data_IF_788422377965
#
_entry.id   IF_788422377965
#
_cell.length_a   1.000
_cell.length_b   1.000
_cell.length_c   1.000
_cell.angle_alpha   90.00
_cell.angle_beta   90.00
_cell.angle_gamma   90.00
#
_symmetry.space_group_name_H-M   'P 1'
#
loop_
_entity.id
_entity.type
_entity.pdbx_description
1 polymer ?
#
# COMPACT_ATOMS: atom_id res chain seq x y z
N UNK A 1 -58.99 -30.10 40.38
CA UNK A 1 -57.12 -29.57 40.40
C UNK A 1 -56.86 -30.38 39.12
N UNK A 2 -56.36 -29.71 38.13
CA UNK A 2 -56.13 -30.39 36.58
C UNK A 2 -54.60 -29.86 36.26
N UNK A 3 -53.42 -30.72 36.28
CA UNK A 3 -52.46 -30.31 35.76
C UNK A 3 -52.06 -30.30 34.63
N UNK A 4 -52.17 -29.39 34.14
CA UNK A 4 -52.02 -29.00 32.56
C UNK A 4 -50.06 -29.69 32.05
N UNK A 5 -49.82 -30.33 31.60
CA UNK A 5 -48.81 -31.45 30.92
C UNK A 5 -48.63 -30.16 29.60
N UNK A 6 -47.22 -29.10 30.05
CA UNK A 6 -46.60 -28.18 28.99
C UNK A 6 -46.11 -29.28 28.29
N UNK A 7 -45.69 -29.38 27.14
CA UNK A 7 -44.64 -29.83 26.52
C UNK A 7 -43.34 -28.95 25.94
N UNK A 8 -42.81 -28.93 26.14
CA UNK A 8 -41.22 -27.98 26.01
C UNK A 8 -41.05 -28.38 24.32
N UNK A 9 -41.37 -27.94 23.09
CA UNK A 9 -41.22 -28.47 22.61
C UNK A 9 -39.70 -28.16 22.05
N UNK A 10 -38.65 -29.01 22.07
CA UNK A 10 -37.07 -28.54 21.68
C UNK A 10 -37.31 -28.22 19.74
N UNK A 11 -37.27 -26.86 19.45
CA UNK A 11 -37.15 -26.60 18.27
C UNK A 11 -35.89 -26.99 17.83
N UNK A 12 -35.84 -28.16 16.93
CA UNK A 12 -34.22 -28.61 16.29
C UNK A 12 -34.18 -27.42 15.31
N UNK A 13 -33.12 -26.70 15.04
CA UNK A 13 -32.12 -25.71 14.48
C UNK A 13 -32.07 -26.21 13.72
N UNK A 14 -33.05 -25.70 12.15
CA UNK A 14 -33.43 -25.74 11.02
C UNK A 14 -31.67 -26.05 10.19
N UNK A 15 -31.51 -26.19 9.80
CA UNK A 15 -30.06 -26.85 8.54
C UNK A 15 -30.50 -25.60 7.27
N UNK A 16 -30.24 -24.43 8.17
CA UNK A 16 -30.99 -23.30 6.56
C UNK A 16 -30.24 -24.00 5.02
N UNK A 17 -31.15 -24.42 4.75
CA UNK A 17 -30.50 -24.59 2.84
C UNK A 17 -29.13 -23.26 2.33
N UNK A 18 -28.32 -23.76 1.79
CA UNK A 18 -27.71 -23.02 1.29
C UNK A 18 -28.45 -21.77 0.42
N UNK A 19 -28.50 -20.72 0.96
CA UNK A 19 -29.12 -19.78 0.32
C UNK A 19 -27.93 -19.37 -1.28
N UNK A 20 -28.92 -18.80 -2.54
CA UNK A 20 -28.43 -18.82 -3.76
C UNK A 20 -28.01 -17.09 -3.63
N UNK A 21 -26.48 -17.23 -3.01
CA UNK A 21 -25.24 -16.34 -3.09
C UNK A 21 -25.40 -15.42 -4.10
N UNK A 22 -25.82 -14.04 -4.04
CA UNK A 22 -25.77 -13.07 -5.58
C UNK A 22 -24.51 -12.73 -5.28
N UNK A 23 -23.48 -13.12 -6.69
CA UNK A 23 -22.66 -12.94 -6.92
C UNK A 23 -22.51 -12.59 -8.10
N UNK A 24 -21.38 -11.14 -8.19
CA UNK A 24 -21.05 -10.32 -9.45
C UNK A 24 -19.95 -10.40 -10.00
N UNK A 25 -19.45 -10.53 -11.11
CA UNK A 25 -17.88 -10.78 -11.78
C UNK A 25 -18.08 -9.37 -12.65
N UNK A 26 -17.50 -8.64 -12.39
CA UNK A 26 -17.36 -6.78 -13.27
C UNK A 26 -16.07 -7.55 -13.84
N UNK A 27 -14.65 -7.95 -13.97
CA UNK A 27 -14.03 -8.78 -14.95
C UNK A 27 -12.73 -8.40 -14.28
N UNK A 28 -11.50 -8.49 -15.18
CA UNK A 28 -10.13 -8.06 -14.79
C UNK A 28 -9.95 -6.91 -16.03
N UNK A 29 -8.94 -6.24 -15.24
CA UNK A 29 -8.34 -4.75 -16.51
C UNK A 29 -7.39 -5.66 -16.72
N UNK A 30 -6.61 -5.17 -17.76
CA UNK A 30 -5.11 -5.80 -18.32
C UNK A 30 -4.52 -4.66 -17.96
N UNK A 31 -3.40 -4.93 -17.58
CA UNK A 31 -2.32 -3.86 -16.94
C UNK A 31 -0.92 -4.60 -17.34
N UNK A 32 0.07 -3.78 -17.17
CA UNK A 32 1.69 -3.95 -17.61
C UNK A 32 1.99 -4.86 -18.68
N UNK A 33 0.91 -4.62 -20.03
CA UNK A 33 1.36 -4.96 -21.13
C UNK A 33 0.40 -6.46 -21.27
N UNK A 34 -0.07 -6.66 -20.42
CA UNK A 34 -1.06 -7.81 -21.04
C UNK A 34 -2.33 -7.67 -21.62
N UNK A 35 -2.79 -8.66 -23.00
CA UNK A 35 -3.92 -8.05 -23.66
C UNK A 35 -5.25 -8.23 -23.14
N UNK A 36 -6.28 -7.38 -23.48
CA UNK A 36 -7.33 -7.13 -23.04
C UNK A 36 -7.92 -8.22 -23.49
N UNK A 37 -7.85 -8.95 -24.92
CA UNK A 37 -8.56 -10.48 -24.48
C UNK A 37 -8.61 -11.24 -23.70
N UNK A 38 -7.22 -11.09 -23.24
CA UNK A 38 -7.01 -12.17 -22.48
C UNK A 38 -8.30 -12.17 -21.52
N UNK A 39 -7.68 -10.66 -20.43
CA UNK A 39 -8.52 -10.36 -19.44
C UNK A 39 -10.11 -11.14 -19.68
N UNK A 40 -10.86 -9.95 -21.42
CA UNK A 40 -11.79 -10.41 -21.51
C UNK A 40 -12.23 -12.28 -21.11
N UNK A 41 -11.34 -13.01 -22.07
CA UNK A 41 -11.53 -14.60 -22.10
C UNK A 41 -11.67 -14.92 -20.46
N UNK A 42 -10.90 -14.54 -19.22
CA UNK A 42 -11.02 -14.76 -18.09
C UNK A 42 -12.24 -14.75 -17.28
N UNK A 43 -13.09 -12.97 -17.74
CA UNK A 43 -14.01 -12.33 -17.30
C UNK A 43 -15.14 -13.55 -17.53
N UNK A 44 -15.08 -13.69 -19.02
CA UNK A 44 -16.22 -14.72 -19.68
C UNK A 44 -16.23 -15.82 -19.04
N UNK A 45 -15.14 -16.59 -19.13
CA UNK A 45 -15.02 -17.87 -18.33
C UNK A 45 -15.32 -18.01 -17.08
N UNK A 46 -15.10 -16.99 -16.30
CA UNK A 46 -15.53 -16.35 -15.00
C UNK A 46 -17.22 -16.44 -14.66
N UNK A 47 -17.45 -15.45 -15.02
CA UNK A 47 -19.04 -15.27 -15.43
C UNK A 47 -19.73 -16.75 -15.82
N UNK A 48 -19.57 -17.32 -16.70
CA UNK A 48 -19.33 -18.43 -16.67
C UNK A 48 -19.90 -19.70 -15.64
N UNK A 49 -18.68 -19.68 -15.21
CA UNK A 49 -18.65 -20.76 -14.04
C UNK A 49 -19.20 -20.16 -12.77
N UNK A 50 -19.67 -19.15 -12.70
CA UNK A 50 -20.14 -18.86 -11.54
C UNK A 50 -22.29 -19.48 -12.42
N UNK A 51 -22.28 -19.18 -13.45
CA UNK A 51 -23.65 -19.42 -13.72
C UNK A 51 -23.96 -20.73 -13.90
N UNK A 52 -23.19 -21.87 -13.85
CA UNK A 52 -23.09 -23.10 -13.87
C UNK A 52 -22.57 -23.73 -12.01
N UNK A 53 -22.21 -22.77 -11.32
CA UNK A 53 -22.03 -23.13 -10.02
C UNK A 53 -23.45 -23.19 -8.62
N UNK A 54 -23.73 -24.48 -8.18
CA UNK A 54 -24.82 -24.21 -7.37
C UNK A 54 -24.28 -23.56 -6.11
N UNK A 55 -25.22 -23.15 -5.65
CA UNK A 55 -25.78 -22.17 -4.37
C UNK A 55 -24.96 -20.91 -4.31
N UNK A 56 -24.31 -20.28 -5.81
CA UNK A 56 -24.51 -19.20 -6.30
C UNK A 56 -25.45 -18.33 -7.14
N UNK A 57 -25.92 -17.39 -7.27
CA UNK A 57 -26.84 -17.06 -8.22
C UNK A 57 -25.74 -15.70 -9.48
N UNK A 58 -25.75 -16.14 -10.35
CA UNK A 58 -24.74 -14.88 -11.27
C UNK A 58 -25.43 -13.43 -11.02
N UNK A 59 -25.40 -12.67 -11.00
CA UNK A 59 -26.02 -11.40 -10.87
C UNK A 59 -25.46 -10.98 -12.25
N UNK A 60 -26.22 -10.71 -13.78
CA UNK A 60 -26.45 -9.84 -14.63
C UNK A 60 -25.13 -8.47 -14.52
N UNK A 61 -24.16 -8.39 -14.46
CA UNK A 61 -23.27 -7.80 -14.69
C UNK A 61 -23.59 -6.74 -16.03
N UNK A 62 -23.48 -4.78 -15.82
CA UNK A 62 -22.73 -4.48 -16.58
C UNK A 62 -21.30 -4.37 -16.89
N UNK A 63 -20.79 -4.37 -17.44
CA UNK A 63 -19.14 -4.32 -18.21
C UNK A 63 -18.67 -3.55 -16.81
N UNK A 64 -17.31 -3.77 -16.30
CA UNK A 64 -16.45 -3.04 -15.87
C UNK A 64 -16.63 -1.39 -16.05
N UNK A 65 -16.21 -1.87 -17.57
CA UNK A 65 -16.26 0.12 -17.58
C UNK A 65 -17.28 0.82 -17.27
N UNK A 66 -18.53 -0.11 -17.63
CA UNK A 66 -19.75 0.92 -17.52
C UNK A 66 -19.93 1.52 -15.89
N UNK A 67 -19.50 0.60 -15.04
CA UNK A 67 -19.45 0.65 -13.81
C UNK A 67 -18.85 1.60 -13.31
N UNK A 68 -17.47 1.31 -13.55
CA UNK A 68 -16.24 2.47 -13.52
C UNK A 68 -16.36 4.08 -13.79
N UNK A 69 -17.25 4.06 -14.82
CA UNK A 69 -18.05 5.30 -15.56
C UNK A 69 -18.92 5.63 -14.68
N UNK A 70 -19.73 4.98 -14.33
CA UNK A 70 -21.23 5.33 -13.24
C UNK A 70 -20.29 5.44 -11.73
N UNK A 71 -19.53 4.99 -11.36
CA UNK A 71 -19.48 5.08 -9.67
C UNK A 71 -17.85 5.80 -9.56
N UNK A 72 -16.96 5.72 -10.23
CA UNK A 72 -16.17 6.78 -10.13
C UNK A 72 -15.23 6.36 -9.17
N UNK A 73 -14.70 5.07 -9.28
CA UNK A 73 -13.68 4.56 -7.81
C UNK A 73 -12.46 4.72 -8.39
N UNK A 74 -11.50 5.64 -8.25
CA UNK A 74 -10.13 5.95 -9.00
C UNK A 74 -9.24 4.60 -8.62
N UNK A 75 -9.39 4.22 -7.37
CA UNK A 75 -8.43 3.31 -6.52
C UNK A 75 -8.65 1.48 -5.92
N UNK A 76 -9.73 1.30 -7.01
CA UNK A 76 -10.19 -0.21 -6.11
C UNK A 76 -10.48 -0.35 -4.65
N UNK A 77 -10.73 0.93 -3.80
CA UNK A 77 -10.80 0.73 -2.34
C UNK A 77 -11.85 0.03 -1.87
N UNK A 78 -11.88 -1.44 -1.15
CA UNK A 78 -12.95 -2.20 -0.73
C UNK A 78 -14.15 -1.15 -0.26
N UNK A 79 -14.20 -0.02 0.53
CA UNK A 79 -15.64 0.50 0.39
C UNK A 79 -16.37 1.10 -0.55
N UNK A 80 -15.13 1.48 -1.84
CA UNK A 80 -16.11 2.23 -3.10
C UNK A 80 -16.51 0.36 -3.65
N UNK A 81 -16.01 -0.90 -3.99
CA UNK A 81 -16.61 -1.81 -4.45
C UNK A 81 -17.56 -2.30 -3.78
N UNK A 82 -17.20 -2.42 -2.53
CA UNK A 82 -18.64 -2.93 -1.90
C UNK A 82 -20.28 -2.15 -2.38
N UNK A 83 -19.89 -0.82 -2.33
CA UNK A 83 -20.98 0.35 -2.91
C UNK A 83 -21.40 -0.19 -4.15
N UNK A 84 -20.36 0.01 -4.84
CA UNK A 84 -20.58 -1.02 -6.51
C UNK A 84 -21.32 -2.19 -6.26
N UNK A 85 -20.78 -2.79 -5.41
CA UNK A 85 -21.81 -4.36 -5.12
C UNK A 85 -23.35 -4.33 -4.96
N UNK A 86 -23.72 -3.73 -3.79
CA UNK A 86 -24.81 -3.40 -3.52
C UNK A 86 -25.39 -2.39 -4.80
N UNK A 87 -25.03 -1.95 -5.06
CA UNK A 87 -26.18 -1.57 -6.26
C UNK A 87 -26.28 -2.11 -7.16
N UNK A 88 -25.62 -3.30 -7.50
CA UNK A 88 -25.20 -3.91 -8.33
C UNK A 88 -26.54 -5.60 -8.01
N UNK A 89 -26.75 -5.40 -6.86
CA UNK A 89 -27.72 -6.33 -5.98
C UNK A 89 -26.46 -7.48 -5.68
N UNK A 90 -25.68 -7.49 -5.90
CA UNK A 90 -24.28 -8.70 -5.28
C UNK A 90 -24.33 -8.57 -4.13
N UNK A 91 -24.14 -9.34 -3.18
CA UNK A 91 -23.41 -9.85 -2.06
C UNK A 91 -22.20 -10.02 -2.07
N UNK A 92 -21.49 -10.74 -3.44
CA UNK A 92 -19.91 -11.31 -3.24
C UNK A 92 -19.74 -10.56 -4.85
N UNK A 93 -18.53 -9.81 -4.85
CA UNK A 93 -18.34 -9.34 -6.08
C UNK A 93 -16.47 -9.94 -6.63
N UNK A 94 -16.10 -10.44 -8.06
CA UNK A 94 -15.07 -10.69 -8.13
C UNK A 94 -14.62 -9.69 -9.12
N UNK A 95 -13.53 -8.92 -8.90
CA UNK A 95 -12.87 -8.17 -9.53
C UNK A 95 -11.44 -8.87 -9.91
N UNK A 96 -10.35 -7.97 -10.70
CA UNK A 96 -9.01 -8.34 -10.81
C UNK A 96 -8.46 -7.72 -11.94
N UNK A 97 -7.14 -8.05 -11.71
CA UNK A 97 -6.34 -7.82 -13.26
C UNK A 97 -5.15 -8.99 -13.79
N UNK A 98 -4.69 -8.53 -14.86
CA UNK A 98 -3.90 -9.53 -15.20
C UNK A 98 -2.83 -8.77 -16.48
N UNK A 99 -1.60 -8.84 -15.78
CA UNK A 99 -0.62 -8.61 -16.29
C UNK A 99 0.52 -9.44 -16.52
N UNK A 100 1.31 -8.94 -17.68
CA UNK A 100 2.19 -9.72 -18.58
C UNK A 100 3.45 -10.09 -17.57
N UNK A 101 3.42 -11.29 -17.78
CA UNK A 101 4.53 -12.17 -16.87
C UNK A 101 5.52 -12.49 -18.04
N UNK A 102 6.82 -13.15 -17.82
CA UNK A 102 7.91 -13.62 -18.19
C UNK A 102 7.18 -14.93 -19.28
N UNK A 103 6.77 -15.77 -18.49
CA UNK A 103 6.20 -17.23 -19.29
C UNK A 103 4.68 -17.34 -19.49
N UNK A 104 4.28 -15.79 -19.32
CA UNK A 104 2.73 -15.69 -19.71
C UNK A 104 2.24 -14.64 -18.85
N UNK A 105 1.22 -15.03 -18.20
CA UNK A 105 0.47 -13.58 -16.96
C UNK A 105 0.23 -13.86 -15.86
N UNK A 106 0.58 -13.18 -15.34
CA UNK A 106 0.02 -13.02 -13.71
C UNK A 106 -1.40 -12.58 -13.37
N UNK A 107 -2.53 -13.56 -13.02
CA UNK A 107 -3.60 -13.12 -13.02
C UNK A 107 -3.77 -12.91 -11.60
N UNK A 108 -4.58 -11.69 -10.93
CA UNK A 108 -4.90 -11.70 -10.02
C UNK A 108 -6.49 -11.67 -10.07
N UNK A 109 -7.57 -12.23 -9.17
CA UNK A 109 -8.38 -12.49 -8.87
C UNK A 109 -9.02 -11.89 -7.10
N UNK A 110 -9.92 -10.73 -7.05
CA UNK A 110 -9.87 -10.61 -5.52
C UNK A 110 -11.29 -11.05 -5.41
N UNK A 111 -12.08 -11.47 -4.25
CA UNK A 111 -13.81 -11.61 -4.18
C UNK A 111 -14.29 -10.78 -2.88
N UNK A 112 -14.81 -9.61 -3.00
CA UNK A 112 -15.41 -8.94 -2.20
C UNK A 112 -16.46 -9.07 -1.70
N UNK A 113 -16.77 -8.66 0.12
CA UNK A 113 -17.78 -9.24 0.22
C UNK A 113 -18.64 -7.85 0.73
N UNK A 114 -19.77 -7.38 0.36
CA UNK A 114 -20.10 -6.03 -0.23
C UNK A 114 -20.90 -5.58 1.28
N UNK A 115 -21.29 -6.66 2.49
CA UNK A 115 -21.88 -6.18 3.44
C UNK A 115 -20.80 -6.29 4.27
N UNK A 116 -19.66 -6.43 4.38
CA UNK A 116 -18.15 -6.24 5.34
C UNK A 116 -17.37 -5.19 4.82
N UNK A 117 -17.38 -4.97 3.11
CA UNK A 117 -16.60 -3.83 2.70
C UNK A 117 -15.49 -4.22 2.87
N UNK A 118 -14.84 -5.53 2.76
CA UNK A 118 -13.51 -6.28 2.42
C UNK A 118 -13.14 -7.26 1.31
N UNK A 119 -12.23 -7.60 1.36
CA UNK A 119 -11.90 -8.89 0.54
C UNK A 119 -11.62 -9.56 1.28
N UNK A 120 -12.56 -10.51 1.00
CA UNK A 120 -12.59 -12.02 1.91
C UNK A 120 -12.25 -12.96 1.23
N UNK A 121 -11.51 -12.78 -0.02
CA UNK A 121 -10.54 -14.14 -0.56
C UNK A 121 -10.16 -13.52 -1.64
N UNK A 122 -8.52 -14.13 -2.26
CA UNK A 122 -8.22 -13.51 -3.54
C UNK A 122 -7.14 -14.31 -4.08
N UNK A 123 -6.77 -14.46 -5.27
CA UNK A 123 -5.70 -15.30 -5.78
C UNK A 123 -4.61 -14.79 -6.81
N UNK A 124 -3.72 -15.00 -6.41
CA UNK A 124 -2.52 -14.49 -7.27
C UNK A 124 -2.00 -16.00 -7.76
N UNK A 125 -2.18 -15.78 -9.22
CA UNK A 125 -1.78 -17.14 -10.14
C UNK A 125 -0.80 -16.62 -11.45
N UNK A 126 0.36 -17.24 -11.46
CA UNK A 126 0.88 -17.52 -12.82
C UNK A 126 0.39 -18.25 -13.81
N UNK A 127 -0.08 -18.08 -14.76
CA UNK A 127 -0.36 -19.18 -15.83
C UNK A 127 0.15 -19.07 -17.28
N UNK A 128 0.45 -20.32 -18.27
CA UNK A 128 1.07 -20.43 -19.19
C UNK A 128 -0.08 -19.00 -20.15
N UNK A 129 1.15 -19.21 -21.08
CA UNK A 129 -0.16 -17.96 -22.38
C UNK A 129 -0.94 -19.28 -23.36
N UNK A 130 -0.61 -20.49 -23.34
CA UNK A 130 -1.41 -21.71 -24.06
C UNK A 130 -2.48 -21.78 -23.15
N UNK A 131 -2.55 -21.41 -21.55
CA UNK A 131 -3.72 -21.79 -20.54
C UNK A 131 -4.64 -20.68 -20.57
N UNK A 132 -4.24 -19.09 -21.53
CA UNK A 132 -4.79 -17.87 -21.40
C UNK A 132 -5.62 -18.01 -22.51
N UNK A 133 -5.74 -19.11 -23.31
CA UNK A 133 -6.91 -19.41 -24.46
C UNK A 133 -8.47 -20.07 -23.87
N UNK A 134 -9.51 -19.89 -24.82
CA UNK A 134 -10.92 -20.25 -24.70
C UNK A 134 -10.98 -21.40 -23.76
N UNK A 135 -10.64 -22.69 -24.27
CA UNK A 135 -11.01 -23.99 -23.78
C UNK A 135 -10.22 -23.89 -22.64
N UNK A 136 -9.03 -23.37 -22.80
CA UNK A 136 -7.70 -24.16 -21.94
C UNK A 136 -7.81 -23.57 -20.45
N UNK A 137 -8.52 -22.14 -20.29
CA UNK A 137 -8.42 -21.19 -19.30
C UNK A 137 -9.25 -22.01 -18.33
N UNK A 138 -10.95 -22.79 -18.66
CA UNK A 138 -11.86 -23.49 -17.56
C UNK A 138 -11.11 -23.84 -16.65
N UNK A 139 -9.82 -24.76 -16.50
CA UNK A 139 -9.07 -25.18 -16.18
C UNK A 139 -8.68 -24.59 -14.44
N UNK A 140 -8.14 -23.29 -14.97
CA UNK A 140 -7.32 -22.67 -13.83
C UNK A 140 -9.01 -21.63 -13.43
N UNK A 141 -9.87 -21.13 -14.07
CA UNK A 141 -11.06 -20.75 -13.52
C UNK A 141 -11.79 -21.81 -12.71
N UNK A 142 -11.76 -22.68 -12.76
CA UNK A 142 -12.48 -23.82 -11.55
C UNK A 142 -11.87 -23.79 -10.52
N UNK A 143 -10.51 -23.67 -10.21
CA UNK A 143 -9.57 -23.99 -9.32
C UNK A 143 -9.80 -22.64 -8.60
N UNK A 144 -9.68 -21.60 -9.16
CA UNK A 144 -9.46 -20.10 -8.43
C UNK A 144 -11.17 -19.74 -8.18
N UNK A 145 -12.30 -20.09 -8.91
CA UNK A 145 -13.38 -19.96 -8.27
C UNK A 145 -13.75 -21.00 -7.09
N UNK A 146 -12.88 -22.08 -6.79
CA UNK A 146 -13.38 -22.83 -6.13
C UNK A 146 -12.39 -22.59 -4.59
N UNK A 147 -11.17 -21.67 -5.00
CA UNK A 147 -10.37 -21.04 -3.60
C UNK A 147 -11.58 -19.65 -3.48
N UNK A 148 -11.61 -18.91 -4.20
CA UNK A 148 -12.52 -17.23 -3.86
C UNK A 148 -13.56 -17.96 -3.00
N UNK A 149 -14.47 -19.05 -3.07
CA UNK A 149 -15.54 -19.32 -2.71
C UNK A 149 -15.53 -20.16 -1.52
N UNK A 150 -14.31 -20.67 -0.97
CA UNK A 150 -13.62 -21.59 0.07
C UNK A 150 -14.22 -22.54 0.07
N UNK A 151 -15.13 -23.40 -1.05
CA UNK A 151 -14.86 -24.65 -1.70
C UNK A 151 -13.55 -25.55 -2.05
N UNK A 152 -12.70 -24.43 -1.97
CA UNK A 152 -11.11 -25.06 -1.88
C UNK A 152 -10.52 -25.16 -0.52
N UNK A 153 -9.59 -25.84 0.06
CA UNK A 153 -8.86 -25.52 1.06
C UNK A 153 -8.56 -24.07 1.27
N UNK A 154 -8.78 -23.62 2.15
CA UNK A 154 -8.74 -21.73 2.44
C UNK A 154 -8.26 -21.82 3.56
N UNK A 155 -7.47 -21.17 4.51
CA UNK A 155 -6.86 -20.67 5.73
C UNK A 155 -7.49 -19.24 5.89
N UNK A 156 -7.05 -18.65 7.01
CA UNK A 156 -7.00 -17.44 7.23
C UNK A 156 -5.85 -16.97 8.08
N UNK A 157 -5.67 -16.07 7.60
CA UNK A 157 -4.24 -15.04 8.23
C UNK A 157 -4.83 -14.08 9.30
N UNK A 158 -4.11 -14.33 10.22
CA UNK A 158 -4.65 -12.98 11.28
C UNK A 158 -3.61 -11.92 11.75
N UNK A 159 -3.44 -10.79 10.97
CA UNK A 159 -2.32 -10.06 11.23
C UNK A 159 -2.55 -8.91 12.27
N UNK A 160 -1.50 -8.99 12.75
CA UNK A 160 -1.55 -8.24 14.10
C UNK A 160 0.21 -7.39 14.56
N UNK A 161 0.20 -5.88 14.68
CA UNK A 161 1.48 -4.99 14.57
C UNK A 161 1.16 -4.16 15.76
N UNK A 162 2.08 -3.79 16.38
CA UNK A 162 2.32 -2.82 17.54
C UNK A 162 2.24 -1.42 17.04
N UNK A 163 2.26 -1.26 15.73
CA UNK A 163 1.99 0.02 15.13
C UNK A 163 0.63 -0.02 14.38
N UNK A 164 -0.53 1.33 14.88
CA UNK A 164 -1.81 1.39 14.04
C UNK A 164 -1.20 2.21 12.60
N UNK A 165 -2.28 1.94 11.79
CA UNK A 165 -2.57 2.55 10.56
C UNK A 165 -0.85 2.09 9.68
N UNK A 166 -0.48 1.02 9.65
CA UNK A 166 0.73 0.25 8.84
C UNK A 166 -0.04 -0.31 7.58
N UNK A 167 0.20 -0.10 6.59
CA UNK A 167 0.07 -0.91 5.19
C UNK A 167 0.39 -2.41 5.31
N UNK A 168 -0.95 -3.22 4.85
CA UNK A 168 -0.33 -4.68 5.26
C UNK A 168 -0.82 -5.21 3.62
N UNK A 169 -0.15 -5.96 2.99
CA UNK A 169 0.37 -6.34 1.46
C UNK A 169 0.41 -7.65 1.93
N UNK A 170 -0.04 -8.75 1.04
CA UNK A 170 -0.22 -9.88 0.84
C UNK A 170 -0.14 -10.54 -0.89
N UNK A 171 0.97 -11.14 -1.29
CA UNK A 171 1.35 -11.44 -2.33
C UNK A 171 1.70 -10.39 -3.09
N UNK A 172 2.04 -9.23 -2.52
CA UNK A 172 2.45 -7.81 -3.08
C UNK A 172 1.20 -7.20 -3.55
N UNK A 173 -0.05 -7.46 -2.77
CA UNK A 173 -0.99 -6.69 -2.65
C UNK A 173 -2.08 -6.05 -2.14
N UNK A 174 -1.84 -4.94 -1.76
CA UNK A 174 -2.65 -4.21 -0.58
C UNK A 174 -3.88 -4.52 -0.22
N UNK A 175 -3.57 -5.12 1.27
CA UNK A 175 -5.24 -5.77 1.76
C UNK A 175 -6.12 -5.48 3.15
N UNK A 176 -5.38 -3.99 3.50
CA UNK A 176 -6.09 -3.83 4.81
C UNK A 176 -4.70 -2.78 5.40
N UNK A 177 -5.04 -2.31 6.76
CA UNK A 177 -4.39 -1.59 7.35
C UNK A 177 -4.23 -2.30 8.71
N UNK A 178 -3.19 -2.04 9.59
CA UNK A 178 -3.30 -2.45 11.01
C UNK A 178 -3.59 -1.31 11.99
N UNK A 179 -5.31 -2.14 12.85
CA UNK A 179 -5.29 -1.00 13.69
C UNK A 179 -4.97 -1.85 15.32
N UNK A 180 -6.35 -1.06 16.09
CA UNK A 180 -5.70 -1.90 17.71
C UNK A 180 -6.58 -3.18 17.67
N UNK A 181 -6.98 -3.30 16.63
CA UNK A 181 -7.60 -5.06 16.82
C UNK A 181 -7.01 -5.81 15.38
N UNK A 182 -6.98 -6.86 15.53
CA UNK A 182 -5.90 -8.22 14.59
C UNK A 182 -6.70 -7.92 13.23
N UNK A 183 -5.96 -7.58 12.00
CA UNK A 183 -6.55 -7.56 10.71
C UNK A 183 -6.95 -9.10 10.58
N UNK A 184 -8.39 -9.64 9.86
CA UNK A 184 -8.26 -11.16 10.11
C UNK A 184 -8.76 -11.09 8.37
N UNK A 185 -7.59 -11.84 7.34
CA UNK A 185 -7.81 -12.03 6.05
C UNK A 185 -8.02 -13.66 5.96
N UNK A 186 -9.53 -13.65 5.51
CA UNK A 186 -10.00 -15.16 5.52
C UNK A 186 -9.80 -15.72 3.83
N UNK A 187 -9.96 -16.48 3.33
CA UNK A 187 -10.05 -16.82 2.23
C UNK A 187 -8.96 -17.49 1.63
N UNK A 188 -8.12 -16.79 2.15
CA UNK A 188 -6.69 -17.11 1.52
C UNK A 188 -6.36 -18.96 1.12
N UNK A 189 -5.86 -18.93 -0.33
CA UNK A 189 -5.73 -20.13 -1.02
C UNK A 189 -4.30 -20.68 -0.04
N UNK A 190 -4.49 -22.52 0.37
CA UNK A 190 -3.81 -23.01 0.81
C UNK A 190 -2.43 -23.02 -0.09
N UNK A 191 -1.01 -22.75 0.80
CA UNK A 191 0.34 -22.58 -0.09
C UNK A 191 1.11 -21.77 0.87
N UNK A 192 2.34 -21.31 0.23
CA UNK A 192 2.91 -20.19 0.78
C UNK A 192 2.80 -19.21 -0.06
N UNK A 193 2.27 -17.73 1.09
CA UNK A 193 2.40 -16.66 0.84
C UNK A 193 2.94 -15.60 1.49
N UNK A 194 3.40 -14.70 1.02
CA UNK A 194 4.03 -13.15 1.39
C UNK A 194 3.53 -12.42 1.93
N UNK A 195 3.44 -12.29 3.40
CA UNK A 195 2.77 -11.13 3.98
C UNK A 195 3.48 -9.65 4.12
N UNK A 196 3.79 -8.58 3.28
CA UNK A 196 4.15 -7.15 3.72
C UNK A 196 3.65 -6.02 4.51
N UNK A 197 4.58 -6.21 6.26
CA UNK A 197 3.46 -4.83 6.70
C UNK A 197 5.05 -3.33 6.91
N UNK A 198 4.02 -2.64 6.52
CA UNK A 198 4.43 -1.47 5.86
C UNK A 198 4.06 0.24 6.66
N UNK A 199 5.20 0.41 7.17
CA UNK A 199 4.51 2.17 7.28
C UNK A 199 6.12 3.12 7.20
N UNK A 200 5.45 4.40 6.44
CA UNK A 200 6.28 5.30 6.20
C UNK A 200 7.23 5.28 7.75
N UNK A 201 9.09 5.51 7.80
CA UNK A 201 9.30 5.41 8.82
C UNK A 201 9.89 4.70 9.82
N UNK A 202 9.14 3.54 9.44
CA UNK A 202 9.40 2.28 9.76
C UNK A 202 9.89 1.00 8.69
N UNK A 203 10.69 -0.04 9.35
CA UNK A 203 11.46 -0.60 8.87
C UNK A 203 10.39 -1.67 8.20
N UNK A 204 10.22 -2.26 6.99
CA UNK A 204 8.74 -3.15 6.30
C UNK A 204 9.25 -4.82 6.66
N UNK A 205 8.72 -5.01 7.44
CA UNK A 205 7.97 -6.41 7.86
C UNK A 205 7.65 -7.50 7.11
N UNK A 206 8.28 -8.43 6.54
CA UNK A 206 8.08 -9.84 5.21
C UNK A 206 7.89 -10.60 6.05
N UNK A 207 7.09 -11.73 5.94
CA UNK A 207 7.20 -12.78 6.31
C UNK A 207 6.33 -13.93 5.06
N UNK A 208 7.21 -14.91 5.05
CA UNK A 208 6.29 -15.77 4.31
C UNK A 208 5.06 -16.94 5.47
N UNK A 209 3.90 -16.75 4.87
CA UNK A 209 3.15 -17.37 5.81
C UNK A 209 2.49 -18.97 5.13
N UNK A 210 2.88 -19.82 5.47
CA UNK A 210 2.08 -21.19 4.61
C UNK A 210 1.07 -21.77 5.32
N UNK A 211 -0.33 -21.43 4.80
CA UNK A 211 -1.44 -21.40 5.15
C UNK A 211 -2.43 -23.01 4.63
N UNK A 212 -2.75 -23.34 5.70
CA UNK A 212 -3.30 -24.62 5.53
C UNK A 212 -5.25 -24.36 5.26
N UNK A 213 -5.75 -25.50 4.92
CA UNK A 213 -7.36 -25.13 5.00
C UNK A 213 -8.06 -25.22 6.35
N UNK A 214 -8.53 -24.47 6.26
CA UNK A 214 -9.28 -24.41 8.01
C UNK A 214 -8.60 -23.72 8.51
N UNK A 215 -7.49 -23.55 8.72
CA UNK A 215 -6.99 -23.21 9.95
C UNK A 215 -6.75 -21.43 9.76
N UNK A 216 -6.37 -21.00 11.21
CA UNK A 216 -6.33 -19.50 11.30
C UNK A 216 -4.92 -19.51 11.58
N UNK A 217 -4.07 -18.80 10.49
CA UNK A 217 -2.55 -18.65 11.00
C UNK A 217 -2.27 -17.60 11.62
N UNK A 218 -1.55 -16.95 12.39
CA UNK A 218 -1.32 -15.57 13.62
C UNK A 218 0.14 -14.81 12.99
N UNK A 219 0.15 -14.23 12.43
CA UNK A 219 1.30 -13.53 12.12
C UNK A 219 1.64 -11.88 13.30
N UNK A 220 2.37 -12.31 14.04
CA UNK A 220 2.44 -10.62 14.38
C UNK A 220 3.70 -10.03 13.70
N UNK A 221 3.45 -8.91 13.45
CA UNK A 221 4.65 -7.61 12.84
C UNK A 221 4.90 -6.70 13.29
N UNK A 222 5.80 -6.76 14.64
CA UNK A 222 6.32 -5.41 14.91
C UNK A 222 7.25 -4.95 14.11
N UNK A 223 6.92 -3.82 13.86
CA UNK A 223 7.31 -2.45 13.69
C UNK A 223 8.27 -1.88 13.81
N UNK A 224 9.94 -2.06 13.93
CA UNK A 224 11.00 -1.11 14.23
C UNK A 224 11.06 0.02 13.50
N UNK A 225 11.29 1.05 14.24
CA UNK A 225 11.38 2.56 13.55
C UNK A 225 12.83 3.15 13.02
N UNK A 226 12.68 2.72 11.84
CA UNK A 226 13.97 3.08 11.00
C UNK A 226 14.80 4.22 11.49
N UNK A 227 15.91 4.12 12.11
CA UNK A 227 16.86 4.83 12.21
C UNK A 227 17.08 5.62 11.40
N UNK A 228 17.28 6.98 10.99
CA UNK A 228 17.53 7.55 9.78
C UNK A 228 18.85 6.74 8.71
N UNK A 229 18.56 6.03 8.14
CA UNK A 229 19.98 5.63 6.99
C UNK A 229 19.97 6.07 5.85
N UNK A 230 21.18 6.69 6.11
CA UNK A 230 21.93 7.35 4.63
C UNK A 230 21.38 6.59 3.32
N UNK A 231 21.29 7.59 2.29
CA UNK A 231 20.71 7.14 0.94
C UNK A 231 21.45 6.71 -0.07
N UNK A 232 20.74 5.47 -0.80
CA UNK A 232 21.13 4.55 -1.81
C UNK A 232 21.18 5.66 -2.89
N UNK A 233 22.45 4.83 -4.20
CA UNK A 233 22.85 6.05 -5.36
C UNK A 233 21.42 5.80 -6.17
N UNK A 234 21.40 7.19 -7.16
CA UNK A 234 20.04 7.30 -8.40
C UNK A 234 20.58 6.36 -9.86
N UNK A 235 19.72 6.03 -10.44
CA UNK A 235 19.10 5.88 -11.86
C UNK A 235 18.33 6.92 -12.46
N UNK A 236 19.16 6.99 -13.59
CA UNK A 236 19.06 8.55 -13.38
C UNK A 236 17.57 8.72 -14.85
N UNK A 237 17.27 9.62 -14.95
CA UNK A 237 16.04 10.47 -15.96
C UNK A 237 16.28 12.12 -15.44
N UNK A 238 16.30 12.49 -16.80
CA UNK A 238 16.65 14.17 -16.66
C UNK A 238 15.56 14.64 -16.34
N UNK A 239 15.82 15.89 -15.45
CA UNK A 239 14.87 17.28 -14.91
C UNK A 239 16.12 18.56 -15.57
N UNK A 240 14.87 18.98 -15.75
CA UNK A 240 15.05 20.80 -16.51
C UNK A 240 14.90 21.30 -15.29
N UNK A 241 15.83 22.71 -15.22
CA UNK A 241 15.35 23.86 -15.32
C UNK A 241 15.88 24.23 -13.79
N UNK A 242 16.94 24.79 -13.91
CA UNK A 242 17.78 26.19 -13.34
C UNK A 242 17.40 26.47 -11.70
N UNK A 243 18.48 26.58 -10.98
CA UNK A 243 18.45 27.48 -10.11
C UNK A 243 19.78 27.95 -10.33
N UNK A 244 20.45 29.64 -10.15
CA UNK A 244 21.43 30.26 -10.46
C UNK A 244 22.98 29.86 -10.39
N UNK A 245 23.86 29.76 -10.93
CA UNK A 245 24.91 30.11 -11.49
C UNK A 245 25.99 31.30 -10.89
N UNK A 246 26.38 31.05 -10.05
CA UNK A 246 27.71 31.84 -9.50
C UNK A 246 29.05 31.89 -10.30
N UNK A 247 29.86 32.64 -10.70
CA UNK A 247 30.87 32.36 -11.53
C UNK A 247 32.18 31.88 -11.32
N UNK A 248 32.75 30.76 -12.15
CA UNK A 248 33.92 30.09 -11.10
C UNK A 248 34.77 30.81 -12.01
N UNK A 249 35.50 31.38 -10.75
CA UNK A 249 37.40 31.77 -11.44
C UNK A 249 38.56 31.16 -11.25
N UNK A 250 39.02 30.86 -12.37
CA UNK A 250 40.14 30.22 -12.46
C UNK A 250 40.99 30.39 -11.46
N UNK A 251 41.97 29.02 -11.09
CA UNK A 251 42.96 28.89 -10.36
C UNK A 251 42.69 27.29 -9.91
N UNK A 252 44.21 27.32 -9.77
CA UNK A 252 45.14 26.19 -9.01
C UNK A 252 44.27 25.46 -8.25
N UNK A 253 44.26 23.78 -8.54
CA UNK A 253 43.92 22.88 -7.87
C UNK A 253 42.67 22.91 -6.56
N UNK A 254 42.25 24.59 -6.60
CA UNK A 254 41.58 24.81 -5.43
C UNK A 254 39.94 25.30 -5.84
N UNK A 255 39.80 25.71 -7.12
CA UNK A 255 38.14 25.25 -8.09
C UNK A 255 37.75 24.26 -7.73
N UNK A 256 38.34 23.09 -7.86
CA UNK A 256 37.68 21.74 -7.87
C UNK A 256 37.28 21.57 -6.77
N UNK A 257 38.50 21.75 -5.44
CA UNK A 257 37.84 22.13 -3.81
C UNK A 257 36.34 22.55 -3.52
N UNK A 258 36.64 24.04 -3.89
CA UNK A 258 35.12 25.04 -4.14
C UNK A 258 34.14 24.23 -4.92
N UNK A 259 34.25 23.61 -5.82
CA UNK A 259 33.22 23.29 -6.57
C UNK A 259 32.70 21.56 -5.98
N UNK A 260 33.61 20.81 -4.98
CA UNK A 260 33.25 19.96 -4.23
C UNK A 260 32.32 20.43 -3.35
N UNK A 261 32.57 21.71 -2.19
CA UNK A 261 31.96 21.84 -0.91
C UNK A 261 30.58 22.55 -1.40
N UNK A 262 30.98 23.18 -2.55
CA UNK A 262 29.66 24.26 -2.98
C UNK A 262 28.27 23.54 -3.39
N UNK A 263 29.02 21.97 -4.51
CA UNK A 263 27.82 20.89 -4.72
C UNK A 263 27.23 20.33 -3.41
N UNK A 264 28.09 19.51 -2.58
CA UNK A 264 27.38 19.10 -1.56
C UNK A 264 26.81 20.32 -0.39
N UNK A 265 27.00 20.90 -0.28
CA UNK A 265 26.46 21.99 0.79
C UNK A 265 25.05 22.82 0.44
N UNK A 266 24.84 22.60 -1.48
CA UNK A 266 23.86 22.35 -2.29
C UNK A 266 22.81 21.54 -2.06
N UNK A 267 23.08 20.13 -1.82
CA UNK A 267 22.92 19.24 -1.90
C UNK A 267 21.93 18.55 -0.77
N UNK A 268 22.85 19.30 0.65
CA UNK A 268 22.19 19.15 2.06
C UNK A 268 21.14 20.16 2.89
N UNK A 269 21.16 21.70 1.47
CA UNK A 269 19.98 22.58 1.58
C UNK A 269 18.81 21.67 0.82
N UNK A 270 18.72 21.14 -0.44
CA UNK A 270 18.03 20.88 -1.06
C UNK A 270 17.68 19.42 -0.05
N UNK A 271 18.31 18.87 0.01
CA UNK A 271 17.53 17.53 1.88
C UNK A 271 16.55 18.07 2.38
N UNK A 272 17.35 19.51 3.15
CA UNK A 272 17.06 19.30 4.49
C UNK A 272 15.15 20.12 3.81
N UNK A 273 15.08 21.10 2.62
CA UNK A 273 13.72 21.56 2.24
C UNK A 273 13.06 20.13 1.59
N UNK A 274 13.34 19.14 1.24
CA UNK A 274 12.45 17.74 1.08
C UNK A 274 12.23 17.19 2.24
N UNK A 275 12.65 17.18 3.69
CA UNK A 275 12.80 16.88 4.87
C UNK A 275 11.43 18.02 5.55
N UNK A 276 11.55 19.27 5.33
CA UNK A 276 10.55 20.29 5.18
C UNK A 276 8.97 19.92 4.43
N UNK A 277 9.37 20.15 3.56
CA UNK A 277 8.38 19.63 2.48
C UNK A 277 7.63 18.14 3.32
N UNK A 278 8.25 17.28 3.51
CA UNK A 278 7.58 15.87 3.91
C UNK A 278 6.83 16.55 5.22
N UNK A 279 7.42 17.16 6.01
CA UNK A 279 6.63 17.92 7.15
C UNK A 279 5.79 18.34 7.56
N UNK A 280 5.23 19.10 6.13
CA UNK A 280 4.58 20.30 6.13
C UNK A 280 3.34 19.39 4.97
N UNK A 281 3.76 18.18 4.42
CA UNK A 281 2.71 17.29 3.79
C UNK A 281 2.21 16.20 5.04
N UNK A 282 2.60 16.01 6.40
CA UNK A 282 1.96 15.34 7.37
C UNK A 282 1.25 16.48 7.99
N UNK A 283 1.65 17.54 8.39
CA UNK A 283 1.10 18.77 8.90
C UNK A 283 -0.35 18.89 7.67
N UNK A 284 -0.38 19.10 6.53
CA UNK A 284 -1.72 19.75 5.90
C UNK A 284 -2.39 18.01 5.96
N UNK A 285 -2.18 16.52 6.11
CA UNK A 285 -2.61 15.39 6.57
C UNK A 285 -3.65 15.47 7.87
N UNK A 286 -3.24 15.94 8.64
CA UNK A 286 -3.69 16.21 10.01
C UNK A 286 -4.75 17.14 10.08
N UNK A 287 -4.53 18.11 9.02
CA UNK A 287 -5.02 19.27 9.01
C UNK A 287 -6.80 18.31 8.29
N UNK A 288 -6.19 17.36 7.81
CA UNK A 288 -7.90 16.91 7.11
C UNK A 288 -8.33 15.67 8.22
N UNK A 289 -7.73 15.59 8.51
CA UNK A 289 -8.49 14.47 10.45
C UNK A 289 -9.70 14.97 10.47
N UNK A 290 -9.86 16.57 11.16
CA UNK A 290 -11.27 16.73 11.67
C UNK A 290 -12.57 17.30 10.01
N UNK A 291 -12.17 17.02 9.31
CA UNK A 291 -13.01 17.54 7.61
C UNK A 291 -13.40 16.02 7.59
N UNK A 292 -12.54 14.82 7.82
CA UNK A 292 -12.55 13.47 7.41
C UNK A 292 -14.23 13.42 7.83
N UNK A 293 -14.93 12.64 7.31
CA UNK A 293 -16.28 11.89 7.75
C UNK A 293 -16.66 10.73 7.40
N UNK A 294 -17.21 10.01 8.40
CA UNK A 294 -17.30 8.49 8.26
C UNK A 294 -18.84 7.92 8.59
N UNK A 295 -19.20 6.73 8.13
CA UNK A 295 -20.65 6.33 8.47
C UNK A 295 -20.21 5.92 9.83
N UNK A 296 -21.66 6.63 10.68
CA UNK A 296 -21.67 6.42 12.13
C UNK A 296 -22.49 4.85 12.22
N UNK A 297 -22.82 4.21 11.30
CA UNK A 297 -23.33 2.89 11.30
C UNK A 297 -22.64 2.11 10.27
N UNK A 298 -21.87 1.13 10.20
CA UNK A 298 -21.52 0.31 9.34
C UNK A 298 -22.37 0.04 8.47
N UNK A 299 -23.82 0.12 8.04
CA UNK A 299 -24.38 -0.38 7.38
C UNK A 299 -25.06 1.43 6.59
N UNK A 300 -25.05 2.17 7.30
CA UNK A 300 -25.26 3.57 6.48
C UNK A 300 -24.37 3.87 5.32
N UNK A 301 -24.69 4.07 4.25
CA UNK A 301 -24.11 4.84 3.08
C UNK A 301 -23.91 6.57 3.86
N UNK A 302 -24.69 6.93 4.30
CA UNK A 302 -24.54 8.43 5.14
C UNK A 302 -23.24 8.83 5.77
N UNK A 303 -22.59 9.38 5.59
CA UNK A 303 -20.87 9.58 5.86
C UNK A 303 -21.29 11.24 6.73
N UNK A 304 -21.80 10.85 7.99
CA UNK A 304 -22.24 11.85 8.99
C UNK A 304 -21.04 11.78 10.06
N UNK A 305 -20.29 10.81 10.59
CA UNK A 305 -19.59 11.05 11.95
C UNK A 305 -18.11 11.54 11.50
N UNK A 306 -17.71 12.40 12.63
CA UNK A 306 -16.37 12.29 12.94
C UNK A 306 -15.28 11.67 13.43
N UNK A 307 -13.90 11.52 13.40
CA UNK A 307 -13.01 10.75 14.09
C UNK A 307 -13.17 9.77 15.30
N UNK A 308 -13.40 10.65 15.93
CA UNK A 308 -14.36 10.64 17.36
C UNK A 308 -15.83 9.55 17.28
N UNK A 309 -16.34 9.00 16.74
CA UNK A 309 -17.46 8.48 16.43
C UNK A 309 -18.83 9.23 16.67
N UNK A 310 -18.64 10.58 16.77
CA UNK A 310 -19.83 11.80 16.97
C UNK A 310 -20.45 12.07 15.71
N UNK A 311 -21.59 12.05 16.23
CA UNK A 311 -22.82 12.37 14.66
C UNK A 311 -22.56 13.79 14.78
N UNK A 312 -21.92 14.26 13.20
CA UNK A 312 -21.72 15.59 13.47
C UNK A 312 -22.29 16.05 11.93
N UNK A 313 -23.09 15.33 11.11
CA UNK A 313 -24.02 15.99 10.01
C UNK A 313 -22.76 15.73 8.70
N UNK A 314 -23.37 15.51 7.84
CA UNK A 314 -22.54 15.72 6.22
C UNK A 314 -21.72 17.38 6.13
N UNK A 315 -20.37 17.40 5.47
CA UNK A 315 -19.77 18.58 5.40
C UNK A 315 -20.30 19.81 4.96
N UNK A 316 -20.23 20.54 5.59
CA UNK A 316 -21.01 22.49 4.56
C UNK A 316 -20.23 22.50 3.60
N UNK A 317 -20.92 23.08 2.81
CA UNK A 317 -20.21 23.52 1.46
C UNK A 317 -19.19 24.55 1.77
N UNK A 318 -18.67 25.33 3.18
CA UNK A 318 -17.70 25.83 3.42
C UNK A 318 -16.49 24.69 3.75
N UNK A 319 -16.69 23.90 4.62
CA UNK A 319 -16.10 22.85 5.05
C UNK A 319 -15.59 22.01 3.93
N UNK A 320 -15.84 21.90 2.88
CA UNK A 320 -15.87 21.03 1.70
C UNK A 320 -15.05 21.75 0.83
N UNK A 321 -15.17 23.03 0.83
CA UNK A 321 -14.17 24.06 0.22
C UNK A 321 -12.68 24.31 0.69
N UNK A 322 -12.70 24.38 2.09
CA UNK A 322 -11.69 24.13 3.01
C UNK A 322 -10.60 22.62 2.82
N UNK A 323 -11.71 21.64 2.80
CA UNK A 323 -11.05 20.40 2.99
C UNK A 323 -10.18 20.10 0.81
N UNK A 324 -11.08 21.09 0.45
CA UNK A 324 -10.23 20.63 -1.20
C UNK A 324 -9.43 21.45 -1.33
N UNK A 325 -9.13 22.89 -0.48
CA UNK A 325 -7.77 23.58 -0.52
C UNK A 325 -6.68 22.97 -0.16
N UNK A 326 -6.86 22.39 0.68
CA UNK A 326 -5.93 21.83 1.58
C UNK A 326 -5.54 20.42 0.89
N UNK A 327 -6.96 19.72 0.25
CA UNK A 327 -5.76 18.88 -0.75
C UNK A 327 -5.05 18.70 -2.05
N UNK A 328 -5.23 20.43 -2.49
CA UNK A 328 -4.90 21.08 -3.42
C UNK A 328 -3.19 21.70 -3.10
N UNK A 329 -3.38 22.26 -1.89
CA UNK A 329 -1.92 22.66 -1.38
C UNK A 329 -1.18 21.01 -0.78
N UNK A 330 -1.76 20.25 -0.13
CA UNK A 330 -0.88 19.33 -0.05
C UNK A 330 -0.20 18.79 -1.31
N UNK A 331 -1.17 18.53 -2.62
CA UNK A 331 -0.43 17.80 -3.89
C UNK A 331 0.78 19.05 -4.04
N UNK A 332 0.43 20.45 -4.52
CA UNK A 332 1.49 21.39 -4.56
C UNK A 332 2.54 21.08 -3.28
N UNK A 333 2.60 20.46 -2.55
CA UNK A 333 3.45 20.54 -1.50
C UNK A 333 4.53 18.73 -1.70
N UNK A 334 3.52 18.22 -1.63
CA UNK A 334 4.06 16.54 -2.43
C UNK A 334 4.77 16.75 -3.61
N UNK A 335 4.77 16.98 -5.14
CA UNK A 335 5.07 17.23 -5.88
C UNK A 335 6.57 18.48 -5.57
N UNK A 336 6.75 19.74 -4.65
CA UNK A 336 7.64 19.90 -3.92
C UNK A 336 8.92 19.01 -3.42
N UNK A 337 8.34 18.26 -2.52
CA UNK A 337 8.99 17.37 -1.62
C UNK A 337 10.11 16.31 -2.90
N UNK A 338 9.23 15.53 -3.79
CA UNK A 338 9.87 14.80 -4.80
C UNK A 338 10.91 15.86 -5.40
N UNK A 339 10.82 16.78 -5.81
CA UNK A 339 11.79 18.03 -7.12
C UNK A 339 13.14 18.11 -6.19
N UNK A 340 13.01 18.38 -4.58
CA UNK A 340 13.71 18.46 -3.37
C UNK A 340 14.19 17.48 -2.83
N UNK A 341 14.18 16.33 -3.18
CA UNK A 341 14.92 15.08 -2.89
C UNK A 341 15.40 15.07 -4.04
N UNK A 342 14.88 14.89 -5.42
CA UNK A 342 15.41 14.69 -6.40
C UNK A 342 16.59 15.39 -6.87
N UNK A 343 16.66 16.94 -6.61
CA UNK A 343 17.47 17.91 -6.51
C UNK A 343 18.92 17.22 -5.45
N UNK A 344 18.12 16.98 -4.28
CA UNK A 344 19.25 16.79 -3.44
C UNK A 344 20.41 15.46 -3.73
N UNK A 345 19.44 14.62 -4.24
CA UNK A 345 20.15 13.04 -4.57
C UNK A 345 21.61 13.81 -5.87
N UNK A 346 20.72 14.09 -6.46
CA UNK A 346 21.89 14.68 -7.91
C UNK A 346 23.39 15.23 -7.73
N UNK A 347 22.81 16.69 -6.48
CA UNK A 347 23.75 17.32 -6.26
C UNK A 347 24.99 16.68 -5.32
N UNK A 348 24.16 15.88 -4.30
CA UNK A 348 25.28 15.10 -3.33
C UNK A 348 25.69 14.00 -4.05
N UNK A 349 25.41 13.31 -5.08
CA UNK A 349 26.28 12.18 -5.73
C UNK A 349 27.31 13.22 -6.31
N UNK A 350 26.80 14.43 -7.34
CA UNK A 350 28.10 14.69 -7.72
C UNK A 350 29.24 15.17 -6.61
N UNK A 351 28.74 16.14 -5.62
CA UNK A 351 29.86 16.64 -4.94
C UNK A 351 30.39 15.37 -4.15
N UNK A 352 29.95 14.22 -3.87
CA UNK A 352 30.67 13.03 -3.44
C UNK A 352 31.75 12.59 -4.27
N UNK A 353 31.34 12.35 -5.51
CA UNK A 353 32.31 12.16 -6.70
C UNK A 353 33.74 13.20 -7.02
N UNK A 354 33.16 14.44 -6.96
CA UNK A 354 34.03 15.50 -7.01
C UNK A 354 35.02 15.00 -5.46
N UNK A 355 34.53 14.98 -4.36
CA UNK A 355 35.49 14.54 -3.60
C UNK A 355 36.59 13.44 -3.39
N UNK A 356 36.10 12.42 -3.73
CA UNK A 356 36.63 11.20 -4.11
C UNK A 356 37.57 11.61 -4.67
N UNK A 357 37.74 12.10 -6.20
CA UNK A 357 38.40 12.39 -6.90
C UNK A 357 39.51 13.79 -6.50
N UNK A 358 39.32 14.31 -5.58
CA UNK A 358 40.18 15.42 -5.35
C UNK A 358 40.83 15.01 -4.05
N UNK A 359 40.23 14.33 -3.21
CA UNK A 359 41.05 14.29 -1.57
C UNK A 359 41.32 12.67 -1.18
N UNK A 360 40.70 11.48 -2.21
CA UNK A 360 40.77 10.41 -2.22
C UNK A 360 41.92 9.12 -3.33
N UNK A 361 42.18 9.88 -4.53
CA UNK A 361 42.74 9.59 -5.46
C UNK A 361 44.57 9.57 -4.78
N UNK A 362 44.63 8.56 -4.70
CA UNK A 362 45.97 7.83 -4.02
C UNK A 362 47.74 8.42 -4.28
N UNK A 363 47.60 9.61 -5.02
CA UNK A 363 48.83 10.46 -5.69
C UNK A 363 49.16 11.82 -4.68
N UNK A 364 48.61 11.72 -3.46
CA UNK A 364 49.40 12.38 -2.27
C UNK A 364 50.65 12.19 -1.01
N UNK A 365 51.53 12.34 -1.65
CA UNK A 365 52.66 11.37 -0.75
C UNK A 365 53.05 12.45 0.68
N UNK A 366 52.13 13.31 1.09
CA UNK A 366 52.47 13.80 2.50
C UNK A 366 51.17 13.44 3.21
N UNK A 367 51.94 12.25 4.19
CA UNK A 367 50.78 11.76 5.04
C UNK A 367 51.05 12.51 6.32
N UNK A 368 50.88 13.20 6.68
CA UNK A 368 50.75 14.15 8.36
C UNK A 368 49.23 14.71 8.99
N UNK A 369 48.04 13.70 9.08
CA UNK A 369 47.19 13.90 10.19
C UNK A 369 46.12 13.14 10.61
N UNK A 370 46.79 11.83 10.62
CA UNK A 370 45.84 10.42 11.24
C UNK A 370 46.39 10.57 12.56
N UNK A 371 47.03 10.99 13.75
CA UNK A 371 47.61 11.31 14.58
C UNK A 371 46.69 11.53 15.74
N UNK A 372 45.63 13.00 15.29
CA UNK A 372 45.03 13.67 16.16
C UNK A 372 43.60 13.10 16.30
N UNK A 373 42.93 12.01 14.89
CA UNK A 373 41.87 11.64 15.47
C UNK A 373 41.55 10.57 16.09
N UNK A 374 42.67 9.73 16.60
CA UNK A 374 42.85 8.69 17.77
C UNK A 374 42.79 9.25 18.87
N UNK A 375 42.54 10.13 19.23
CA UNK A 375 42.82 11.02 20.46
C UNK A 375 41.84 11.69 21.11
N UNK A 376 40.59 12.01 20.50
CA UNK A 376 39.73 12.80 20.54
C UNK A 376 38.43 11.84 20.65
N UNK A 377 37.43 11.60 21.65
CA UNK A 377 36.31 10.55 21.69
C UNK A 377 35.05 11.50 21.76
N UNK A 378 34.68 12.06 20.75
CA UNK A 378 33.34 12.82 20.88
C UNK A 378 32.07 11.94 20.83
N UNK A 379 31.46 11.89 21.87
CA UNK A 379 29.64 11.27 21.88
C UNK A 379 28.59 12.24 21.84
N UNK A 380 27.82 12.23 20.76
CA UNK A 380 26.86 12.95 21.17
C UNK A 380 25.98 12.65 22.43
N UNK A 381 25.23 13.78 22.87
CA UNK A 381 23.99 13.56 24.19
C UNK A 381 23.05 14.45 24.15
N UNK A 382 22.09 13.35 24.09
CA UNK A 382 20.30 14.21 23.95
C UNK A 382 20.27 14.41 24.94
N UNK A 383 19.98 15.56 25.42
CA UNK A 383 19.26 15.51 26.68
C UNK A 383 17.71 16.25 26.13
N UNK A 384 16.50 16.40 27.47
CA UNK A 384 15.15 16.81 26.80
C UNK A 384 15.15 18.10 26.77
N UNK A 385 16.19 18.83 26.95
CA UNK A 385 15.85 20.96 26.82
C UNK A 385 17.01 20.82 25.40
N UNK A 386 17.88 19.91 24.51
CA UNK A 386 18.72 20.31 23.55
C UNK A 386 19.77 19.30 23.54
N UNK A 387 20.14 18.94 22.21
CA UNK A 387 21.82 18.05 22.24
C UNK A 387 23.17 19.03 21.66
N UNK A 388 24.48 18.38 22.53
CA UNK A 388 25.33 18.56 22.38
C UNK A 388 26.39 17.77 22.35
N UNK A 389 27.38 17.86 22.37
CA UNK A 389 28.94 17.17 22.15
C UNK A 389 29.81 16.80 23.10
N UNK A 390 30.26 15.70 23.68
CA UNK A 390 31.21 15.86 24.96
C UNK A 390 32.18 14.96 24.26
N UNK A 391 33.66 15.81 24.58
CA UNK A 391 34.83 15.60 23.93
C UNK A 391 35.35 14.93 25.06
N UNK A 392 36.16 13.98 25.28
CA UNK A 392 37.06 13.38 26.35
C UNK A 392 38.89 13.28 25.83
N UNK A 393 39.82 13.74 26.08
CA UNK A 393 41.07 13.74 25.80
C UNK A 393 41.77 12.95 26.55
N UNK A 394 42.07 11.49 25.97
CA UNK A 394 43.08 10.91 27.03
C UNK A 394 44.13 11.28 26.58
N UNK A 395 45.29 11.44 27.88
CA UNK A 395 46.99 12.04 27.50
C UNK A 395 47.80 10.40 27.96
#
# INVERSE_FOLDING_TARGET
MGVASGALGIQKAQAQQPANVPLAVLGLEATDGAPSSVANTITDALRQKVANAKGWKLVPGKDIMEVKLVFSCPDEAPSCMAQAAKSLGAEKLIFGSVKRAADGYLVTLKMLDASKARVDAWVAEQIARTQATGPAIRGPVQKWFSTLTGAGASGTIRVTSDVVGASVLLDGLPVGVTMDEPLELGGIATGRHEVVVSKPGYEPVRRDVDVVGGEVVSLTAPLDAVAPVAAPPPVGGEALGTAETVPAEEGDGTGMKIATWSTLGAGALALALGVKFSLDVRQADSDLDPLRRFPCEPTSTVKDCNEAGERVGGLSPAESDEAQRILDDAQGLRALQWVFYGASAALLGTGLYLYFKTYASPDDPDGGDLALAKRIRMAPVLTPGGGGVSARLSF
#
